data_IF_514177428036
#
_entry.id   IF_514177428036
#
_cell.length_a   1.000
_cell.length_b   1.000
_cell.length_c   1.000
_cell.angle_alpha   90.00
_cell.angle_beta   90.00
_cell.angle_gamma   90.00
#
_symmetry.space_group_name_H-M   'P 1'
#
loop_
_entity.id
_entity.type
_entity.pdbx_description
1 polymer ?
#
# COMPACT_ATOMS: atom_id res chain seq x y z
N UNK A 1 23.78 -0.03 -8.19
CA UNK A 1 22.75 0.77 -7.86
C UNK A 1 22.25 0.72 -7.12
N UNK A 2 22.21 1.33 -6.00
CA UNK A 2 21.19 1.06 -4.56
C UNK A 2 19.91 1.80 -4.50
N UNK A 3 19.07 1.49 -4.26
CA UNK A 3 17.84 1.84 -4.05
C UNK A 3 17.65 2.57 -2.85
N UNK A 4 17.05 3.63 -2.20
CA UNK A 4 16.47 3.91 -1.13
C UNK A 4 15.88 3.04 -0.77
N UNK A 5 14.86 2.84 -1.67
CA UNK A 5 13.09 1.86 -1.45
C UNK A 5 12.70 1.64 -3.09
N UNK A 6 11.73 0.34 -2.58
CA UNK A 6 11.07 0.08 -3.27
C UNK A 6 9.39 0.44 -3.19
N UNK A 7 8.90 0.55 -4.36
CA UNK A 7 7.71 1.06 -4.52
C UNK A 7 6.82 0.25 -5.46
N UNK A 8 5.92 -0.91 -5.20
CA UNK A 8 4.68 -1.39 -5.23
C UNK A 8 3.16 -0.53 -5.98
N UNK A 9 3.30 -0.52 -7.34
CA UNK A 9 2.25 0.05 -8.04
C UNK A 9 1.29 -0.78 -8.17
N UNK A 10 0.20 -1.76 -7.84
CA UNK A 10 -0.77 -2.18 -7.97
C UNK A 10 -1.87 -2.01 -7.85
N UNK A 11 -2.97 -2.78 -9.22
CA UNK A 11 -4.14 -2.43 -9.87
C UNK A 11 -4.60 -3.98 -9.39
N UNK A 12 -5.69 -3.96 -8.22
CA UNK A 12 -6.31 -4.77 -8.15
C UNK A 12 -8.17 -4.65 -8.82
N UNK A 13 -8.34 -6.15 -9.46
CA UNK A 13 -9.31 -6.04 -10.06
C UNK A 13 -10.45 -7.35 -9.15
N UNK A 14 -11.84 -7.59 -9.43
CA UNK A 14 -12.46 -7.90 -8.61
C UNK A 14 -12.38 -8.54 -7.68
N UNK A 15 -12.47 -7.72 -6.43
CA UNK A 15 -12.83 -7.37 -5.76
C UNK A 15 -13.66 -7.43 -4.80
N UNK A 16 -13.95 -7.66 -3.54
CA UNK A 16 -14.99 -7.79 -2.70
C UNK A 16 -15.69 -5.96 -2.68
N UNK A 17 -16.98 -5.63 -3.33
CA UNK A 17 -17.39 -4.57 -3.18
C UNK A 17 -17.68 -3.85 -1.84
N UNK A 18 -18.18 -4.82 -0.82
CA UNK A 18 -18.70 -4.36 -0.05
C UNK A 18 -17.35 -3.93 1.10
N UNK A 19 -16.46 -4.87 1.04
CA UNK A 19 -15.12 -4.29 1.69
C UNK A 19 -14.27 -3.25 1.08
N UNK A 20 -14.71 -2.90 -0.51
CA UNK A 20 -14.15 -1.65 -0.75
C UNK A 20 -15.03 -0.55 -0.65
N UNK A 21 -16.45 -0.32 -0.33
CA UNK A 21 -17.00 0.28 0.21
C UNK A 21 -16.69 0.82 1.79
N UNK A 22 -16.20 -0.21 2.63
CA UNK A 22 -16.29 0.07 4.04
C UNK A 22 -14.87 0.86 4.65
N UNK A 23 -14.84 1.96 4.93
CA UNK A 23 -13.74 2.90 5.62
C UNK A 23 -13.29 2.41 6.82
N UNK A 24 -13.86 1.50 7.55
CA UNK A 24 -12.94 1.44 8.69
C UNK A 24 -11.96 0.26 8.51
N UNK A 25 -12.75 -0.62 7.17
CA UNK A 25 -11.89 -1.84 7.21
C UNK A 25 -10.73 -2.23 6.68
N UNK A 26 -11.41 -0.65 5.32
CA UNK A 26 -10.00 -0.44 4.57
C UNK A 26 -9.02 -0.24 5.17
N UNK A 27 -9.27 0.72 6.54
CA UNK A 27 -8.37 1.37 7.32
C UNK A 27 -7.57 0.36 8.04
N UNK A 28 -8.19 -0.48 9.02
CA UNK A 28 -7.43 -1.60 9.53
C UNK A 28 -7.19 -2.41 8.18
N UNK A 29 -7.31 -2.94 7.22
CA UNK A 29 -6.48 -3.92 6.45
C UNK A 29 -4.90 -2.85 6.13
N UNK A 30 -5.29 -1.61 5.41
CA UNK A 30 -3.75 -0.97 5.41
C UNK A 30 -2.90 -0.99 6.34
N UNK A 31 -3.36 -0.29 7.75
CA UNK A 31 -2.31 -0.72 8.73
C UNK A 31 -2.02 -2.11 9.19
N UNK A 32 -2.56 -2.98 9.09
CA UNK A 32 -2.03 -4.33 9.17
C UNK A 32 -1.65 -4.75 8.20
N UNK A 33 -1.18 -4.24 6.53
CA UNK A 33 -0.74 -4.72 5.64
C UNK A 33 0.95 -3.73 6.30
N UNK A 34 1.01 -2.86 6.46
CA UNK A 34 2.30 -2.26 6.83
C UNK A 34 2.85 -2.93 8.12
N UNK A 35 2.23 -3.11 9.20
CA UNK A 35 2.38 -3.66 10.41
C UNK A 35 3.03 -5.17 9.85
N UNK A 36 2.52 -6.06 8.83
CA UNK A 36 2.63 -7.38 8.52
C UNK A 36 3.84 -6.90 7.85
N UNK A 37 4.36 -6.10 6.96
CA UNK A 37 5.57 -5.84 6.25
C UNK A 37 6.68 -5.60 6.95
N UNK A 38 6.84 -5.08 8.70
CA UNK A 38 7.26 -4.53 9.51
C UNK A 38 7.88 -3.25 9.73
N UNK A 39 7.00 -2.43 9.04
CA UNK A 39 6.39 -0.50 9.18
C UNK A 39 6.46 -0.52 10.14
N UNK A 40 7.00 0.82 10.45
CA UNK A 40 6.24 1.45 11.26
C UNK A 40 5.14 2.98 11.35
N UNK A 41 4.10 2.66 11.85
CA UNK A 41 3.07 3.72 11.38
C UNK A 41 3.15 4.53 11.97
N UNK A 42 3.20 5.93 11.67
CA UNK A 42 3.32 7.21 11.92
C UNK A 42 1.90 7.84 12.44
N UNK A 43 0.92 7.93 10.75
CA UNK A 43 -0.23 9.25 11.05
C UNK A 43 -1.32 7.94 9.79
N UNK A 44 -2.58 8.03 9.85
CA UNK A 44 -3.33 7.07 8.79
C UNK A 44 -4.51 8.61 8.74
N UNK A 45 -5.12 8.98 7.68
CA UNK A 45 -5.93 9.27 7.48
C UNK A 45 -7.02 9.03 6.22
N UNK A 46 -8.41 8.24 5.92
CA UNK A 46 -9.28 7.63 5.92
C UNK A 46 -10.47 8.73 5.37
N UNK A 47 -10.62 8.23 4.05
CA UNK A 47 -12.12 9.33 3.70
C UNK A 47 -13.21 8.29 2.84
N UNK A 48 -14.42 8.02 2.97
CA UNK A 48 -15.36 7.34 1.86
C UNK A 48 -16.05 8.54 1.37
N UNK A 49 -16.48 8.07 0.10
CA UNK A 49 -16.64 9.12 -0.77
C UNK A 49 -17.96 8.72 -0.77
N UNK A 50 -19.13 9.86 -0.88
CA UNK A 50 -20.92 9.49 -1.49
C UNK A 50 -20.71 9.38 -2.55
N UNK A 51 -21.18 8.68 -4.04
CA UNK A 51 -22.26 7.89 -2.79
C UNK A 51 -21.47 6.41 -2.06
N UNK A 52 -19.99 6.26 -2.84
CA UNK A 52 -19.35 4.96 -2.75
C UNK A 52 -17.92 5.48 -2.67
N UNK A 53 -17.14 4.26 -2.38
CA UNK A 53 -15.54 4.16 -2.25
C UNK A 53 -14.81 4.93 -1.19
N UNK A 54 -13.45 4.83 -1.09
CA UNK A 54 -12.74 4.95 0.04
C UNK A 54 -11.53 5.15 -0.59
N UNK A 55 -10.58 6.79 -0.26
CA UNK A 55 -9.25 7.02 0.04
C UNK A 55 -8.84 7.38 0.87
N UNK A 56 -7.59 6.72 0.73
CA UNK A 56 -6.95 6.23 2.11
C UNK A 56 -5.18 6.49 2.46
N UNK A 57 -4.41 6.89 3.09
CA UNK A 57 -2.93 7.09 3.29
C UNK A 57 -2.76 6.02 4.96
N UNK A 58 -1.44 5.66 5.00
CA UNK A 58 -0.93 4.62 5.72
C UNK A 58 0.11 5.84 5.78
N UNK A 59 0.95 7.01 6.24
CA UNK A 59 2.09 7.38 6.41
C UNK A 59 3.41 6.10 7.66
N UNK A 60 4.20 5.78 7.32
CA UNK A 60 4.96 5.13 7.73
C UNK A 60 6.47 5.83 7.99
N UNK A 61 7.61 5.44 8.08
CA UNK A 61 8.91 5.97 8.22
C UNK A 61 9.59 6.21 7.23
N UNK A 62 9.29 7.31 6.50
CA UNK A 62 10.09 7.73 5.43
C UNK A 62 9.50 7.48 4.24
N UNK A 63 8.01 6.87 4.44
CA UNK A 63 7.26 6.16 3.09
C UNK A 63 6.14 5.88 3.16
N UNK A 64 4.85 5.53 2.39
CA UNK A 64 3.36 4.95 2.59
C UNK A 64 3.21 4.13 1.84
N UNK A 65 1.51 3.54 2.08
CA UNK A 65 0.79 2.97 1.79
C UNK A 65 -0.11 3.62 1.44
N UNK A 66 -0.86 3.44 0.13
CA UNK A 66 -1.98 4.31 -0.19
C UNK A 66 -3.28 3.38 -0.93
N UNK A 67 -4.41 3.75 -0.71
CA UNK A 67 -5.55 2.97 -1.47
C UNK A 67 -6.62 3.77 -2.26
N UNK A 68 -7.31 3.66 -2.96
CA UNK A 68 -8.08 4.22 -3.58
C UNK A 68 -9.33 3.23 -4.33
N UNK A 69 -10.23 3.07 -4.05
CA UNK A 69 -11.20 2.06 -4.36
C UNK A 69 -12.55 2.65 -5.12
N UNK A 70 -12.96 1.77 -5.67
CA UNK A 70 -13.72 2.23 -7.01
C UNK A 70 -14.59 0.70 -6.71
N UNK A 71 -15.66 0.84 -5.73
CA UNK A 71 -17.00 -0.59 -5.60
C UNK A 71 -17.40 -0.79 -6.63
N UNK A 72 -18.16 -0.23 -7.85
CA UNK A 72 -18.69 -0.17 -8.55
C UNK A 72 -17.96 -1.28 -9.64
N UNK A 73 -16.50 -0.79 -9.91
CA UNK A 73 -16.00 -1.81 -10.48
C UNK A 73 -15.26 -3.02 -9.98
N UNK A 74 -15.48 -3.03 -8.58
CA UNK A 74 -15.07 -4.08 -7.88
C UNK A 74 -12.99 -4.22 -8.21
N UNK A 75 -12.55 -2.66 -8.36
CA UNK A 75 -11.09 -1.99 -8.50
C UNK A 75 -10.65 -1.51 -7.08
N UNK A 76 -9.41 -1.34 -6.89
CA UNK A 76 -8.88 -0.97 -5.92
C UNK A 76 -7.44 -0.34 -6.70
N UNK A 77 -6.82 0.85 -7.00
CA UNK A 77 -5.16 1.46 -6.99
C UNK A 77 -4.78 1.29 -5.31
N UNK A 78 -3.41 0.52 -5.87
CA UNK A 78 -3.26 0.38 -4.28
C UNK A 78 -1.36 0.92 -4.38
N UNK A 79 -0.79 1.96 -3.52
CA UNK A 79 0.33 1.96 -3.73
C UNK A 79 1.19 1.34 -2.53
N UNK A 80 1.99 0.66 -2.57
CA UNK A 80 3.07 0.05 -1.66
C UNK A 80 4.62 0.21 -1.40
N UNK A 81 4.86 1.43 -0.74
CA UNK A 81 6.43 2.27 -0.90
C UNK A 81 6.81 1.64 0.56
N UNK A 82 8.06 1.30 0.53
CA UNK A 82 9.03 0.95 1.77
C UNK A 82 10.06 1.52 1.33
N UNK A 83 10.73 1.72 2.23
CA UNK A 83 12.37 2.34 2.55
C UNK A 83 12.95 0.71 3.60
N UNK A 84 14.51 1.17 3.02
CA UNK A 84 15.38 0.19 3.53
C UNK A 84 14.89 -1.12 3.42
N UNK A 85 15.80 -2.22 3.70
CA UNK A 85 16.43 -3.70 3.45
C UNK A 85 15.24 -4.11 4.18
N UNK A 86 14.93 -4.37 5.54
CA UNK A 86 14.03 -4.70 6.12
C UNK A 86 13.00 -4.65 5.96
N UNK A 87 12.34 -4.06 5.52
CA UNK A 87 10.50 -3.67 5.07
C UNK A 87 10.44 -4.51 3.24
N UNK A 88 9.92 -5.56 3.59
CA UNK A 88 9.40 -6.37 2.46
C UNK A 88 8.12 -5.70 1.77
N UNK A 89 7.85 -4.96 0.74
CA UNK A 89 6.44 -4.29 0.26
C UNK A 89 5.33 -5.45 -0.39
N UNK A 90 6.61 -6.62 -0.62
CA UNK A 90 5.32 -7.72 -1.32
C UNK A 90 4.80 -8.39 -0.35
N UNK A 91 5.03 -8.27 0.78
CA UNK A 91 3.92 -8.91 2.38
C UNK A 91 2.76 -7.80 2.43
N UNK A 92 3.03 -6.67 2.34
CA UNK A 92 1.98 -5.70 2.64
C UNK A 92 1.45 -6.04 1.23
N UNK A 93 1.92 -5.42 0.10
CA UNK A 93 1.01 -5.71 -1.27
C UNK A 93 0.09 -7.12 -1.17
N UNK A 94 0.82 -8.43 -0.92
CA UNK A 94 -0.07 -9.53 -1.14
C UNK A 94 -1.14 -9.71 -0.17
N UNK A 95 -0.57 -9.08 1.03
CA UNK A 95 -1.83 -9.01 2.31
C UNK A 95 -2.89 -8.29 2.13
N UNK A 96 -3.11 -7.09 1.16
CA UNK A 96 -3.98 -6.06 1.01
C UNK A 96 -4.57 -6.87 -0.48
N UNK A 97 -4.30 -7.26 -1.08
CA UNK A 97 -4.65 -8.41 -2.24
C UNK A 97 -5.38 -9.57 -1.86
N UNK A 98 -5.07 -10.58 -0.98
CA UNK A 98 -6.15 -11.12 -0.22
C UNK A 98 -6.99 -10.84 0.49
N UNK A 99 -7.00 -9.63 1.38
CA UNK A 99 -7.78 -9.18 2.13
C UNK A 99 -9.37 -8.35 1.15
N UNK A 100 -8.68 -7.78 0.45
CA UNK A 100 -9.80 -7.50 -0.61
C UNK A 100 -10.52 -8.13 -1.82
N UNK A 101 -9.73 -9.69 -1.26
CA UNK A 101 -10.42 -10.78 -2.31
C UNK A 101 -10.12 -10.36 -3.69
N UNK A 102 -9.41 -9.58 -4.08
CA UNK A 102 -8.54 -9.82 -5.70
C UNK A 102 -8.48 -10.69 -6.05
N UNK A 103 -9.42 -10.89 -7.49
CA UNK A 103 -9.25 -12.30 -8.51
C UNK A 103 -8.34 -12.30 -9.28
N UNK A 104 -7.46 -10.58 -9.33
CA UNK A 104 -6.83 -10.56 -10.19
C UNK A 104 -5.84 -9.65 -10.01
N UNK A 105 -4.53 -9.53 -10.18
CA UNK A 105 -3.85 -8.21 -9.19
C UNK A 105 -2.67 -8.25 -10.72
N UNK A 106 -2.32 -7.12 -11.19
CA UNK A 106 -1.18 -6.71 -11.75
C UNK A 106 -0.22 -5.61 -11.63
N UNK A 107 0.79 -5.45 -11.40
CA UNK A 107 1.86 -4.84 -10.79
C UNK A 107 3.01 -4.74 -11.69
N UNK A 108 3.70 -3.51 -10.90
CA UNK A 108 4.65 -2.80 -10.99
C UNK A 108 5.95 -2.43 -10.04
N UNK A 109 6.96 -3.02 -9.92
CA UNK A 109 7.80 -2.52 -9.32
C UNK A 109 8.54 -1.39 -9.61
N UNK A 110 9.05 0.34 -8.94
CA UNK A 110 10.09 0.91 -9.42
C UNK A 110 10.81 1.29 -7.98
N UNK A 111 12.37 0.46 -8.41
CA UNK A 111 12.74 1.31 -7.09
C UNK A 111 13.26 2.65 -7.15
N UNK A 112 13.24 3.35 -6.23
CA UNK A 112 13.05 4.58 -5.67
C UNK A 112 14.83 4.99 -4.98
N UNK A 113 14.97 6.34 -5.50
CA UNK A 113 16.44 6.90 -5.21
C UNK A 113 17.57 6.14 -6.23
N UNK A 114 17.77 5.92 -6.79
CA UNK A 114 19.45 4.70 -7.40
C UNK A 114 19.98 6.05 -7.45
N UNK A 115 21.32 5.46 -6.53
CA UNK A 115 22.55 5.63 -6.25
C UNK A 115 23.76 4.88 -6.77
N UNK A 116 24.94 5.12 -7.63
CA UNK A 116 25.98 5.07 -7.67
C UNK A 116 26.73 3.92 -6.64
N UNK A 117 26.53 5.03 -5.60
CA UNK A 117 27.19 4.02 -4.23
C UNK A 117 26.15 3.83 -3.26
N UNK A 118 26.42 3.30 -2.14
CA UNK A 118 25.36 3.39 -1.31
C UNK A 118 25.27 4.54 -0.29
N UNK A 119 24.40 5.01 -0.05
CA UNK A 119 23.88 5.97 0.91
C UNK A 119 23.36 5.71 2.17
N UNK A 120 24.07 6.14 2.91
CA UNK A 120 23.53 6.03 4.55
C UNK A 120 22.98 7.51 4.88
N UNK A 121 21.54 6.95 5.04
CA UNK A 121 20.35 8.40 5.55
C UNK A 121 20.42 7.92 6.96
N UNK A 122 20.35 8.85 7.71
CA UNK A 122 20.84 9.18 8.83
C UNK A 122 19.54 8.51 9.68
N UNK A 123 19.00 7.74 9.30
CA UNK A 123 17.72 7.10 9.97
C UNK A 123 17.36 5.51 9.47
N UNK A 124 18.05 5.49 8.59
CA UNK A 124 18.02 4.08 7.45
C UNK A 124 18.77 3.33 8.18
#
# INVERSE_FOLDING_TARGET
MHALGRHIIAELYGCDKEVLNNRELIEKIMVESALKAGAEVREVAFHKFSPQGVSGVVVISESHLTIHTWPELGYAAVDVFTCGERVDPWQACNYITEMLKASHMTTTEVKRGLFEQPVKVANL
#
